data_IF_653377602628
#
_entry.id   IF_653377602628
#
_cell.length_a   1.000
_cell.length_b   1.000
_cell.length_c   1.000
_cell.angle_alpha   90.00
_cell.angle_beta   90.00
_cell.angle_gamma   90.00
#
_symmetry.space_group_name_H-M   'P 1'
#
loop_
_entity.id
_entity.type
_entity.pdbx_description
1 polymer ?
#
# COMPACT_ATOMS: atom_id res chain seq x y z
N UNK A 1 12.93 7.97 -0.15
CA UNK A 1 13.72 8.00 -1.44
C UNK A 1 12.54 7.53 -2.26
N UNK A 2 11.79 8.60 -3.05
CA UNK A 2 10.35 7.62 -3.85
C UNK A 2 10.81 7.25 -5.69
N UNK A 3 10.09 5.84 -5.83
CA UNK A 3 10.48 5.76 -6.56
C UNK A 3 10.14 5.90 -8.08
N UNK A 4 11.44 5.92 -9.12
CA UNK A 4 11.54 6.19 -10.40
C UNK A 4 9.92 6.30 -10.92
N UNK A 5 9.27 7.17 -11.77
CA UNK A 5 7.99 6.82 -11.97
C UNK A 5 7.64 6.00 -13.57
N UNK A 6 9.02 6.30 -14.14
CA UNK A 6 8.92 4.28 -15.39
C UNK A 6 9.86 2.93 -14.68
N UNK A 7 9.72 2.92 -13.47
CA UNK A 7 10.09 1.68 -13.11
C UNK A 7 8.85 0.78 -12.87
N UNK A 8 9.75 -0.46 -13.01
CA UNK A 8 8.36 -1.42 -13.28
C UNK A 8 7.72 -1.99 -12.22
N UNK A 9 6.03 -1.89 -12.75
CA UNK A 9 5.17 -2.28 -11.44
C UNK A 9 4.82 -0.88 -10.82
N UNK A 10 5.32 0.41 -11.19
CA UNK A 10 5.31 1.37 -10.59
C UNK A 10 4.24 2.47 -11.18
N UNK A 11 3.18 3.20 -10.29
CA UNK A 11 1.84 3.78 -10.78
C UNK A 11 2.05 5.20 -10.47
N UNK A 12 2.37 6.37 -11.64
CA UNK A 12 2.34 7.67 -11.14
C UNK A 12 1.05 8.18 -10.93
N UNK A 13 0.30 8.76 -9.87
CA UNK A 13 -1.14 9.31 -9.92
C UNK A 13 -0.83 10.69 -10.30
N UNK A 14 -1.92 11.28 -10.90
CA UNK A 14 -1.69 12.70 -11.46
C UNK A 14 -1.28 14.08 -10.58
N UNK A 15 -1.39 13.03 -8.77
CA UNK A 15 -0.48 14.43 -7.71
C UNK A 15 0.54 14.29 -7.79
N UNK A 16 1.30 13.83 -9.07
CA UNK A 16 2.75 12.88 -8.83
C UNK A 16 3.40 11.73 -7.84
N UNK A 17 2.30 11.37 -7.12
CA UNK A 17 2.47 10.33 -5.96
C UNK A 17 2.86 9.17 -6.99
N UNK A 18 3.77 8.43 -6.18
CA UNK A 18 3.71 6.77 -6.94
C UNK A 18 3.63 5.62 -6.35
N UNK A 19 2.72 4.93 -6.61
CA UNK A 19 2.56 3.65 -5.68
C UNK A 19 2.80 2.29 -6.90
N UNK A 20 2.98 1.33 -6.19
CA UNK A 20 3.44 -0.13 -6.56
C UNK A 20 2.42 -0.96 -6.03
N UNK A 21 2.14 -1.87 -6.80
CA UNK A 21 0.85 -2.73 -6.08
C UNK A 21 1.82 -4.32 -6.14
N UNK A 22 1.54 -4.50 -4.88
CA UNK A 22 1.96 -6.09 -4.85
C UNK A 22 1.57 -6.87 -3.86
N UNK A 23 0.93 -8.11 -4.10
CA UNK A 23 1.16 -9.04 -3.31
C UNK A 23 2.14 -9.47 -2.25
N UNK A 24 1.72 -9.78 -0.83
CA UNK A 24 2.95 -9.88 0.41
C UNK A 24 3.67 -11.51 -0.38
N UNK A 25 2.54 -12.71 -1.02
CA UNK A 25 3.65 -13.81 -0.98
C UNK A 25 4.82 -13.52 -2.76
N UNK A 26 4.72 -12.51 -2.89
CA UNK A 26 6.08 -12.19 -4.03
C UNK A 26 7.18 -11.43 -3.09
N UNK A 27 8.20 -11.73 -3.72
CA UNK A 27 9.07 -11.29 -3.33
C UNK A 27 9.20 -9.62 -3.53
N UNK A 28 10.19 -8.69 -2.59
CA UNK A 28 9.95 -6.90 -2.78
C UNK A 28 10.84 -6.84 -4.00
N UNK A 29 10.35 -6.36 -4.91
CA UNK A 29 10.60 -5.75 -6.20
C UNK A 29 12.20 -5.31 -6.41
N UNK A 30 12.92 -5.33 -7.13
CA UNK A 30 14.46 -4.37 -7.01
C UNK A 30 13.88 -3.17 -6.53
N UNK A 31 15.10 -2.31 -6.19
CA UNK A 31 15.15 -0.72 -5.50
C UNK A 31 14.46 -0.73 -4.54
N UNK A 32 14.08 0.52 -4.43
CA UNK A 32 13.83 1.05 -3.05
C UNK A 32 12.64 1.10 -2.34
N UNK A 33 12.83 0.58 -0.99
CA UNK A 33 11.78 -0.23 -0.52
C UNK A 33 10.54 1.53 -0.05
N UNK A 34 9.96 1.18 -0.40
CA UNK A 34 8.66 1.84 -0.07
C UNK A 34 8.89 2.76 1.00
N UNK A 35 8.21 4.15 1.39
CA UNK A 35 8.02 4.79 1.91
C UNK A 35 6.89 4.79 3.50
N UNK A 36 6.09 4.08 2.48
CA UNK A 36 4.79 3.65 3.45
C UNK A 36 3.93 2.66 2.61
N UNK A 37 3.55 1.77 3.41
CA UNK A 37 2.45 0.42 3.21
C UNK A 37 1.17 0.54 3.56
N UNK A 38 -0.23 0.77 2.72
CA UNK A 38 -1.46 -0.25 3.00
C UNK A 38 -1.64 -1.12 2.45
N UNK A 39 -1.75 -1.93 3.60
CA UNK A 39 -2.34 -3.59 3.68
C UNK A 39 -3.99 -3.55 3.38
N UNK A 40 -4.33 -4.41 2.40
CA UNK A 40 -5.82 -5.21 2.88
C UNK A 40 -6.18 -5.95 2.53
N UNK A 41 -6.04 -6.79 3.51
CA UNK A 41 -5.83 -7.91 3.46
C UNK A 41 -6.85 -8.62 4.75
N UNK A 42 -7.41 -10.00 4.71
CA UNK A 42 -8.62 -10.27 5.22
C UNK A 42 -7.93 -10.54 6.90
N UNK A 43 -6.45 -10.84 6.89
CA UNK A 43 -5.57 -11.16 7.63
C UNK A 43 -4.07 -10.70 8.10
N UNK A 44 -3.90 -10.23 9.34
CA UNK A 44 -2.97 -9.54 9.71
C UNK A 44 -1.71 -10.12 9.08
N UNK A 45 -1.17 -9.17 8.20
CA UNK A 45 0.39 -9.31 7.34
C UNK A 45 1.50 -9.42 8.38
N UNK A 46 2.49 -9.93 7.87
CA UNK A 46 3.70 -10.32 8.44
C UNK A 46 4.33 -8.71 8.66
N UNK A 47 5.30 -8.74 9.59
CA UNK A 47 5.79 -7.84 9.91
C UNK A 47 6.60 -6.91 9.01
N UNK A 48 6.98 -5.46 8.77
CA UNK A 48 7.44 -5.10 7.77
C UNK A 48 9.01 -3.84 8.45
N UNK A 49 9.67 -3.85 7.86
CA UNK A 49 10.65 -3.13 8.23
C UNK A 49 10.37 -1.45 7.86
N UNK A 50 9.10 -1.13 7.57
CA UNK A 50 8.64 0.16 7.02
C UNK A 50 7.64 0.53 7.61
N UNK A 51 6.74 1.49 7.59
CA UNK A 51 5.79 2.47 8.25
C UNK A 51 4.34 1.58 7.35
N UNK A 52 3.44 1.21 8.40
CA UNK A 52 2.62 0.51 7.52
C UNK A 52 1.31 0.73 8.16
N UNK A 53 0.22 1.19 7.63
CA UNK A 53 -0.94 0.30 8.10
C UNK A 53 -1.59 -0.83 7.95
N UNK A 54 -2.48 -1.52 8.08
CA UNK A 54 -3.05 -2.69 8.01
C UNK A 54 -4.54 -2.79 7.94
N UNK A 55 -5.45 -2.85 6.95
CA UNK A 55 -6.73 -2.40 7.46
C UNK A 55 -7.57 -3.87 6.78
N UNK A 56 -8.16 -4.67 8.12
CA UNK A 56 -9.03 -5.36 7.37
C UNK A 56 -9.72 -5.71 6.54
N UNK A 57 -9.88 -6.68 5.26
CA UNK A 57 -10.51 -6.53 4.01
C UNK A 57 -10.44 -7.42 3.75
N UNK A 58 -12.04 -8.53 3.96
CA UNK A 58 -12.40 -9.69 3.02
C UNK A 58 -11.92 -9.72 2.10
N UNK A 59 -11.95 -10.48 1.16
CA UNK A 59 -11.26 -10.86 -0.04
C UNK A 59 -12.91 -10.81 -0.90
N UNK A 60 -13.10 -9.73 -2.11
CA UNK A 60 -14.21 -9.49 -2.50
C UNK A 60 -15.30 -8.91 -2.08
N UNK A 61 -15.65 -8.83 -0.80
CA UNK A 61 -16.12 -7.85 0.24
C UNK A 61 -15.45 -6.20 0.28
N UNK A 62 -16.54 -5.48 1.19
CA UNK A 62 -16.71 -4.32 1.35
C UNK A 62 -15.38 -4.30 2.74
N UNK A 63 -14.27 -2.73 2.88
CA UNK A 63 -13.78 -3.08 4.19
C UNK A 63 -14.98 -3.67 5.63
N UNK A 64 -14.49 -4.00 6.45
CA UNK A 64 -15.07 -4.68 7.49
C UNK A 64 -14.85 -3.23 8.51
N UNK A 65 -14.75 -2.18 8.49
CA UNK A 65 -14.95 -0.70 9.02
C UNK A 65 -14.42 0.29 7.55
N UNK A 66 -15.36 1.14 7.25
CA UNK A 66 -15.56 1.81 6.05
C UNK A 66 -15.33 3.26 6.45
N UNK A 67 -14.72 3.26 7.91
CA UNK A 67 -14.77 4.70 8.45
C UNK A 67 -12.89 4.47 8.43
N UNK A 68 -12.51 3.84 9.24
CA UNK A 68 -10.84 3.18 8.99
C UNK A 68 -10.31 3.02 7.72
N UNK A 69 -10.60 2.77 6.93
CA UNK A 69 -10.58 2.18 5.88
C UNK A 69 -11.17 3.90 4.69
N UNK A 70 -11.75 4.54 5.14
CA UNK A 70 -11.94 6.16 4.17
C UNK A 70 -10.43 6.81 4.96
N UNK A 71 -10.66 6.75 6.01
CA UNK A 71 -9.34 7.72 6.64
C UNK A 71 -7.72 7.19 6.07
N UNK A 72 -7.30 5.62 6.13
CA UNK A 72 -6.52 5.32 6.09
C UNK A 72 -5.95 5.52 4.91
N UNK A 73 -6.83 5.39 3.55
CA UNK A 73 -6.81 5.36 2.12
C UNK A 73 -6.64 6.97 2.06
N UNK A 74 -6.92 8.21 3.07
CA UNK A 74 -6.91 9.49 2.91
C UNK A 74 -5.37 9.55 3.40
N UNK A 75 -5.10 9.17 4.73
CA UNK A 75 -4.28 9.19 5.22
C UNK A 75 -2.54 8.83 3.90
N UNK A 76 -3.16 7.80 3.52
CA UNK A 76 -2.13 7.26 2.52
C UNK A 76 -2.38 7.77 1.48
N UNK A 77 -2.66 9.07 0.99
CA UNK A 77 -2.83 10.29 0.15
C UNK A 77 -2.46 11.57 0.42
N UNK A 78 -2.23 11.88 1.67
CA UNK A 78 -1.62 13.09 1.52
C UNK A 78 -0.23 12.78 2.23
N UNK A 79 0.50 11.65 2.55
CA UNK A 79 1.81 11.74 3.14
C UNK A 79 2.61 11.62 1.63
#
# INVERSE_FOLDING_TARGET
>A
MTWAPDAPGVLRLPSGRTLRGRGLRHPLPPGPSPTYGLYLLGHRPPDVSWESTWLRWPDFRLPSDPARARAALRDAWLR
#
